data_IF_951047263351
#
_entry.id   IF_951047263351
#
_cell.length_a   1.000
_cell.length_b   1.000
_cell.length_c   1.000
_cell.angle_alpha   90.00
_cell.angle_beta   90.00
_cell.angle_gamma   90.00
#
_symmetry.space_group_name_H-M   'P 1'
#
loop_
_entity.id
_entity.type
_entity.pdbx_description
1 polymer ?
#
# COMPACT_ATOMS: atom_id res chain seq x y z
N UNK A 1 -24.77 3.97 6.24
CA UNK A 1 -24.28 3.51 5.59
C UNK A 1 -24.13 2.18 6.25
N UNK A 2 -24.07 0.65 5.53
CA UNK A 2 -23.97 -0.42 6.01
C UNK A 2 -22.99 -1.08 6.97
N UNK A 3 -23.30 -0.72 8.39
CA UNK A 3 -22.07 -1.60 9.24
C UNK A 3 -22.22 -3.70 9.01
N UNK A 4 -22.59 -3.80 7.90
CA UNK A 4 -22.50 -4.78 7.80
C UNK A 4 -21.73 -5.02 6.57
N UNK A 5 -21.80 -4.29 5.85
CA UNK A 5 -20.56 -4.17 4.35
C UNK A 5 -19.32 -3.97 5.28
N UNK A 6 -19.08 -2.76 5.89
CA UNK A 6 -18.24 -2.47 6.51
C UNK A 6 -17.11 -3.81 7.25
N UNK A 7 -17.98 -4.58 7.82
CA UNK A 7 -17.52 -5.63 8.37
C UNK A 7 -17.02 -6.63 7.06
N UNK A 8 -17.74 -7.15 6.26
CA UNK A 8 -17.10 -7.77 5.23
C UNK A 8 -15.87 -7.28 4.77
N UNK A 9 -16.12 -5.62 4.56
CA UNK A 9 -14.47 -5.31 4.09
C UNK A 9 -13.18 -5.35 5.03
N UNK A 10 -13.94 -5.60 6.42
CA UNK A 10 -12.78 -5.45 7.73
C UNK A 10 -12.02 -7.16 8.00
N UNK A 11 -13.42 -8.53 7.22
CA UNK A 11 -13.05 -9.51 7.42
C UNK A 11 -11.99 -10.09 6.59
N UNK A 12 -12.12 -9.20 4.65
CA UNK A 12 -11.40 -9.50 3.50
C UNK A 12 -10.26 -9.27 4.19
N UNK A 13 -10.09 -7.73 4.34
CA UNK A 13 -9.05 -6.88 4.88
C UNK A 13 -7.47 -8.20 5.74
N UNK A 14 -8.18 -8.27 6.49
CA UNK A 14 -7.70 -9.10 7.77
C UNK A 14 -7.27 -10.65 7.51
N UNK A 15 -7.86 -11.09 6.42
CA UNK A 15 -7.65 -12.43 6.03
C UNK A 15 -6.46 -12.63 4.86
N UNK A 16 -6.19 -11.30 4.40
CA UNK A 16 -4.98 -11.06 3.10
C UNK A 16 -3.78 -10.80 3.85
N UNK A 17 -4.15 -9.67 4.69
CA UNK A 17 -2.65 -9.65 6.17
C UNK A 17 -2.53 -10.35 6.38
N UNK A 18 -3.16 -11.78 7.15
CA UNK A 18 -3.18 -13.17 7.96
C UNK A 18 -2.09 -13.82 6.91
N UNK A 19 -2.61 -13.94 5.61
CA UNK A 19 -1.70 -14.72 4.26
C UNK A 19 -0.74 -14.24 4.33
N UNK A 20 -0.73 -13.05 4.54
CA UNK A 20 0.95 -12.54 3.54
C UNK A 20 1.99 -12.13 4.94
N UNK A 21 1.29 -11.31 5.81
CA UNK A 21 2.14 -11.13 7.07
C UNK A 21 1.49 -12.05 8.27
N UNK A 22 1.65 -13.31 8.92
CA UNK A 22 1.03 -14.22 9.94
C UNK A 22 1.71 -13.26 10.99
N UNK A 23 0.39 -13.19 11.96
CA UNK A 23 0.46 -12.84 13.10
C UNK A 23 1.67 -13.54 14.33
N UNK A 24 2.50 -12.61 15.21
CA UNK A 24 3.62 -13.40 15.78
C UNK A 24 5.14 -13.13 14.68
N UNK A 25 5.05 -12.65 13.57
CA UNK A 25 5.93 -12.09 12.90
C UNK A 25 6.95 -11.04 12.75
N UNK A 26 7.86 -10.80 12.91
CA UNK A 26 8.40 -9.29 12.91
C UNK A 26 8.06 -8.41 11.30
N UNK A 27 7.83 -9.36 10.62
CA UNK A 27 6.98 -8.80 9.21
C UNK A 27 5.95 -8.19 9.13
N UNK A 28 5.40 -8.38 10.52
CA UNK A 28 3.72 -8.36 10.36
C UNK A 28 3.99 -7.11 11.35
N UNK A 29 4.24 -6.95 12.52
CA UNK A 29 4.83 -5.69 13.28
C UNK A 29 5.24 -4.47 12.81
N UNK A 30 6.47 -4.70 11.88
CA UNK A 30 6.51 -3.57 10.70
C UNK A 30 5.13 -2.97 9.89
N UNK A 31 4.86 -4.26 9.22
CA UNK A 31 3.42 -4.00 8.50
C UNK A 31 2.54 -3.20 9.04
N UNK A 32 1.86 -3.60 10.16
CA UNK A 32 0.74 -3.05 10.75
C UNK A 32 1.16 -1.92 11.49
N UNK A 33 2.18 -1.47 11.80
CA UNK A 33 2.68 -0.34 12.51
C UNK A 33 2.85 0.76 10.98
N UNK A 34 3.42 0.65 9.59
CA UNK A 34 4.00 1.44 8.87
C UNK A 34 2.56 1.61 8.09
N UNK A 35 1.82 0.93 8.02
CA UNK A 35 0.23 0.52 7.40
C UNK A 35 -0.89 1.75 8.37
N UNK A 36 -0.98 1.66 9.52
CA UNK A 36 -1.47 2.24 10.20
C UNK A 36 -1.14 3.27 10.67
N UNK A 37 0.14 3.61 10.12
CA UNK A 37 0.77 5.11 10.44
C UNK A 37 0.00 6.08 9.06
N UNK A 38 0.52 5.54 8.20
CA UNK A 38 -0.52 5.86 6.77
C UNK A 38 -1.66 5.65 6.86
N UNK A 39 -2.69 5.64 7.15
CA UNK A 39 -3.71 5.32 7.54
C UNK A 39 -4.43 6.59 8.17
N UNK A 40 -4.13 6.29 9.47
CA UNK A 40 -4.02 7.85 10.57
C UNK A 40 -3.77 9.36 10.18
N UNK A 41 -2.48 9.13 9.03
CA UNK A 41 -2.15 10.55 8.35
C UNK A 41 -2.70 11.00 7.20
N UNK A 42 -3.19 10.02 6.02
CA UNK A 42 -4.04 10.14 5.29
C UNK A 42 -5.77 10.47 5.87
N UNK A 43 -6.28 9.78 7.04
CA UNK A 43 -7.41 10.46 7.92
C UNK A 43 -7.48 12.08 7.90
N UNK A 44 -6.11 12.21 8.90
CA UNK A 44 -6.00 13.17 9.42
C UNK A 44 -6.34 14.59 7.61
N UNK A 45 -5.71 14.19 6.67
CA UNK A 45 -5.25 14.92 5.81
C UNK A 45 -7.21 15.45 5.06
N UNK A 46 -7.29 14.02 5.04
CA UNK A 46 -8.72 14.20 4.59
C UNK A 46 -9.80 14.74 5.13
N UNK A 47 -10.01 14.87 6.45
CA UNK A 47 -10.70 15.81 7.66
C UNK A 47 -10.37 17.21 7.50
N UNK A 48 -9.11 17.44 7.79
CA UNK A 48 -8.75 18.86 7.55
C UNK A 48 -8.94 19.47 6.32
N UNK A 49 -8.88 18.78 5.92
CA UNK A 49 -9.10 19.05 3.81
C UNK A 49 -10.47 18.79 3.02
N UNK A 50 -11.34 18.79 4.12
CA UNK A 50 -12.67 18.09 3.83
C UNK A 50 -12.73 17.48 2.81
N UNK A 51 -12.02 16.35 2.12
CA UNK A 51 -11.68 15.30 0.89
C UNK A 51 -13.19 15.14 1.08
N UNK A 52 -13.34 15.08 -0.50
CA UNK A 52 -14.89 14.26 -0.45
C UNK A 52 -14.21 12.39 -1.14
N UNK A 53 -14.03 11.63 -0.09
CA UNK A 53 -13.55 10.73 0.21
C UNK A 53 -13.99 9.61 1.44
N UNK A 54 -14.27 8.86 1.05
CA UNK A 54 -15.18 7.53 2.41
C UNK A 54 -13.63 7.25 3.05
N UNK A 55 -14.05 7.14 4.09
CA UNK A 55 -12.98 6.91 5.25
C UNK A 55 -12.77 5.57 5.14
N UNK A 56 -13.50 4.48 5.08
CA UNK A 56 -13.25 3.37 4.92
C UNK A 56 -12.57 2.75 3.72
N UNK A 57 -12.64 3.42 2.50
CA UNK A 57 -11.59 3.37 1.51
C UNK A 57 -10.09 4.21 1.85
N UNK A 58 -10.42 4.64 2.21
CA UNK A 58 -8.78 5.39 2.81
C UNK A 58 -8.07 4.38 3.67
N UNK A 59 -8.59 3.98 4.73
CA UNK A 59 -7.93 2.66 6.01
C UNK A 59 -7.95 1.77 5.21
N UNK A 60 -8.84 1.01 4.18
CA UNK A 60 -8.62 0.18 3.35
C UNK A 60 -7.05 -0.01 2.30
N UNK A 61 -7.38 1.24 1.42
CA UNK A 61 -6.27 1.77 1.04
C UNK A 61 -4.84 1.55 1.71
N UNK A 62 -5.08 1.70 2.47
CA UNK A 62 -4.00 2.59 3.26
C UNK A 62 -3.15 1.09 3.45
N UNK A 63 -3.99 0.22 4.47
CA UNK A 63 -4.01 -0.64 4.31
C UNK A 63 -3.15 -1.93 3.51
N UNK A 64 -3.40 -1.63 2.45
CA UNK A 64 -3.17 -2.54 1.36
C UNK A 64 -2.03 -2.33 0.45
N UNK A 65 -1.56 -0.69 0.48
CA UNK A 65 -0.87 -0.21 -0.15
C UNK A 65 0.86 -0.94 -0.53
N UNK A 66 1.10 -1.33 0.72
CA UNK A 66 2.03 -2.34 0.44
C UNK A 66 2.17 -3.78 0.51
N UNK A 67 1.22 -4.25 0.43
CA UNK A 67 0.94 -5.81 0.43
C UNK A 67 1.96 -6.08 -0.40
N UNK A 68 2.39 -5.99 -1.26
CA UNK A 68 2.94 -7.11 -2.24
C UNK A 68 4.96 -6.88 -1.52
N UNK A 69 5.01 -5.75 -0.67
CA UNK A 69 6.37 -6.32 -0.30
C UNK A 69 6.75 -7.89 0.73
N UNK A 70 5.79 -8.51 1.11
CA UNK A 70 5.67 -9.95 1.32
C UNK A 70 6.62 -10.86 0.41
N UNK A 71 6.53 -10.23 -0.93
CA UNK A 71 6.66 -10.73 -2.19
C UNK A 71 8.20 -10.52 -2.92
N UNK A 72 8.98 -9.85 -1.52
CA UNK A 72 9.83 -9.31 -2.45
C UNK A 72 10.72 -9.57 -1.61
N UNK A 73 12.30 -9.36 -2.27
CA UNK A 73 13.23 -9.85 -0.93
C UNK A 73 14.12 -8.32 -0.42
N UNK A 74 13.11 -8.43 0.93
CA UNK A 74 13.46 -7.15 2.05
C UNK A 74 14.09 -7.68 3.35
N UNK A 75 15.15 -8.52 3.39
CA UNK A 75 15.30 -8.90 4.46
C UNK A 75 15.62 -8.22 5.91
N UNK A 76 15.59 -6.78 5.94
CA UNK A 76 15.61 -5.68 6.51
C UNK A 76 14.72 -5.49 7.25
N UNK A 77 13.38 -5.46 6.65
CA UNK A 77 11.62 -5.98 7.00
C UNK A 77 11.21 -7.24 6.75
N UNK A 78 11.78 -8.26 7.53
CA UNK A 78 11.49 -9.48 7.60
C UNK A 78 10.71 -10.67 6.28
N UNK A 79 10.63 -9.49 5.18
CA UNK A 79 10.27 -9.98 3.86
C UNK A 79 11.23 -11.00 2.96
N UNK A 80 11.32 -12.32 2.84
CA UNK A 80 11.84 -13.16 1.62
C UNK A 80 11.48 -13.59 1.16
N UNK A 81 11.14 -12.99 -0.47
CA UNK A 81 9.93 -13.17 -1.08
C UNK A 81 11.24 -13.22 -2.14
N UNK A 82 10.85 -13.63 -3.36
CA UNK A 82 12.03 -13.91 -4.49
C UNK A 82 12.19 -12.26 -5.73
N UNK A 83 11.03 -11.46 -5.14
CA UNK A 83 11.25 -10.54 -6.34
C UNK A 83 11.92 -9.17 -5.63
N UNK A 84 12.36 -8.40 -6.52
CA UNK A 84 13.32 -7.58 -6.66
C UNK A 84 12.16 -6.31 -5.97
N UNK A 85 12.66 -5.61 -5.10
CA UNK A 85 11.60 -4.62 -3.88
C UNK A 85 10.85 -3.69 -4.74
N UNK A 86 11.85 -2.83 -6.07
CA UNK A 86 10.71 -2.10 -6.87
C UNK A 86 9.78 -2.85 -7.41
N UNK A 87 9.78 -4.02 -7.36
CA UNK A 87 8.24 -5.02 -8.09
C UNK A 87 7.27 -4.73 -6.99
N UNK A 88 6.87 -4.30 -5.56
CA UNK A 88 6.17 -4.65 -4.35
C UNK A 88 4.79 -3.86 -5.00
N UNK A 89 4.88 -2.43 -6.10
CA UNK A 89 4.00 -1.88 -5.77
C UNK A 89 3.01 -2.75 -7.22
N UNK A 90 3.95 -3.03 -8.12
CA UNK A 90 2.85 -4.01 -8.78
C UNK A 90 2.45 -5.42 -8.84
N UNK A 91 3.44 -6.28 -7.87
CA UNK A 91 2.89 -7.21 -7.29
C UNK A 91 2.05 -7.42 -6.87
N UNK A 92 1.83 -6.41 -5.55
CA UNK A 92 0.84 -5.93 -4.62
C UNK A 92 -0.67 -5.55 -6.01
N UNK A 93 -0.02 -5.18 -6.70
CA UNK A 93 -1.34 -4.69 -7.56
C UNK A 93 -2.19 -6.03 -8.14
N UNK A 94 -1.30 -7.27 -8.79
CA UNK A 94 -1.64 -8.21 -9.29
C UNK A 94 -2.06 -9.43 -7.91
N UNK A 95 -1.41 -8.93 -7.06
CA UNK A 95 -1.93 -10.25 -5.75
C UNK A 95 -3.39 -9.53 -5.83
N UNK A 96 -3.55 -8.41 -4.84
CA UNK A 96 -5.02 -7.44 -4.91
C UNK A 96 -5.56 -7.99 -5.55
N UNK A 97 -5.50 -7.81 -7.20
CA UNK A 97 -6.86 -8.16 -8.46
C UNK A 97 -7.21 -9.64 -8.05
N UNK A 98 -5.51 -11.05 -7.97
CA UNK A 98 -6.48 -11.74 -7.72
C UNK A 98 -6.99 -12.49 -6.68
N UNK A 99 -7.13 -11.85 -5.46
CA UNK A 99 -7.50 -11.74 -4.24
C UNK A 99 -9.28 -11.47 -4.34
N UNK A 100 -9.00 -10.63 -5.56
CA UNK A 100 -10.55 -10.18 -5.62
C UNK A 100 -11.24 -8.90 -5.15
N UNK A 101 -10.23 -8.05 -4.41
CA UNK A 101 -10.25 -6.54 -4.52
C UNK A 101 -10.34 -5.80 -5.20
N UNK A 102 -11.28 -4.89 -5.56
CA UNK A 102 -11.69 -3.31 -6.26
C UNK A 102 -9.83 -3.21 -7.03
N UNK A 103 -10.48 -2.87 -7.67
CA UNK A 103 -8.98 -1.98 -9.06
C UNK A 103 -8.84 -0.96 -8.28
N UNK A 104 -9.51 0.19 -7.56
CA UNK A 104 -9.05 1.65 -6.81
C UNK A 104 -8.00 0.95 -5.82
N UNK A 105 -7.90 -0.11 -5.10
CA UNK A 105 -6.82 -0.35 -4.65
C UNK A 105 -5.66 -1.22 -5.25
N UNK A 106 -5.91 -1.97 -6.06
CA UNK A 106 -4.91 -1.99 -6.34
C UNK A 106 -4.12 -0.92 -7.36
N UNK A 107 -4.44 0.23 -7.60
CA UNK A 107 -4.13 1.14 -8.74
C UNK A 107 -3.45 2.23 -7.77
N UNK A 108 -4.05 2.11 -5.81
CA UNK A 108 -3.02 2.77 -5.12
C UNK A 108 -1.48 1.43 -5.16
N UNK A 109 -1.33 0.23 -4.91
CA UNK A 109 -0.45 -0.18 -4.30
C UNK A 109 0.60 0.35 -5.70
N UNK A 110 0.07 0.25 -6.71
CA UNK A 110 1.07 0.24 -8.13
C UNK A 110 1.59 1.52 -8.05
N UNK A 111 0.89 2.40 -7.86
CA UNK A 111 1.37 3.68 -8.04
C UNK A 111 1.84 4.92 -6.76
N UNK A 112 2.07 3.94 -5.92
CA UNK A 112 2.04 4.77 -4.43
C UNK A 112 3.76 4.95 -4.30
N UNK A 113 4.70 4.61 -5.09
CA UNK A 113 6.04 4.28 -4.78
C UNK A 113 6.79 5.91 -5.75
N UNK A 114 7.27 6.61 -4.35
CA UNK A 114 8.14 7.89 -4.78
C UNK A 114 6.67 8.91 -4.87
N UNK A 115 6.89 9.94 -5.70
CA UNK A 115 5.72 10.34 -6.17
C UNK A 115 5.10 10.42 -7.61
N UNK A 116 5.34 9.02 -7.91
CA UNK A 116 5.20 8.18 -8.94
C UNK A 116 6.23 8.15 -9.61
N UNK A 117 5.89 6.96 -10.92
CA UNK A 117 7.66 6.83 -11.71
C UNK A 117 6.76 6.84 -13.16
N UNK A 118 7.54 7.78 -14.03
CA UNK A 118 6.82 7.60 -15.58
C UNK A 118 7.35 6.24 -15.94
N UNK A 119 6.71 6.13 -17.68
CA UNK A 119 7.14 5.02 -18.30
C UNK A 119 8.75 5.35 -18.61
N UNK A 120 8.89 6.68 -18.78
CA UNK A 120 10.67 7.38 -18.99
C UNK A 120 11.34 6.51 -18.16
N UNK A 121 10.81 6.95 -17.09
CA UNK A 121 11.84 6.80 -15.34
C UNK A 121 12.15 4.99 -15.71
N UNK A 122 10.82 4.35 -15.30
CA UNK A 122 11.15 2.80 -15.80
C UNK A 122 12.10 2.24 -16.58
N UNK A 123 12.27 2.67 -18.05
CA UNK A 123 12.51 2.82 -19.05
C UNK A 123 14.17 3.17 -19.06
N UNK A 124 14.54 4.14 -18.24
CA UNK A 124 16.03 4.64 -18.00
C UNK A 124 16.87 4.24 -16.89
N UNK A 125 15.62 3.59 -15.96
CA UNK A 125 16.86 3.41 -14.92
C UNK A 125 16.53 1.47 -14.33
N UNK A 126 15.93 1.00 -15.84
CA UNK A 126 16.52 -0.38 -16.01
C UNK A 126 15.17 -1.27 -15.00
N UNK A 127 14.15 -0.54 -14.47
CA UNK A 127 13.52 -1.60 -13.35
C UNK A 127 12.78 -2.52 -13.91
N UNK A 128 12.81 -3.45 -13.37
CA UNK A 128 12.11 -4.80 -13.55
C UNK A 128 10.70 -4.77 -13.24
N UNK A 129 9.89 -3.80 -13.79
CA UNK A 129 8.55 -4.24 -13.80
C UNK A 129 8.01 -3.25 -15.23
N UNK A 130 6.57 -3.66 -15.99
CA UNK A 130 5.95 -3.10 -17.11
C UNK A 130 6.69 -1.42 -17.49
N UNK A 131 6.70 -1.53 -18.64
CA UNK A 131 6.99 0.05 -18.78
C UNK A 131 6.20 0.52 -19.08
N UNK A 132 5.44 1.66 -18.22
CA UNK A 132 4.32 2.17 -18.44
C UNK A 132 4.37 3.69 -17.26
N UNK A 133 3.24 4.03 -17.20
CA UNK A 133 3.48 5.03 -16.15
C UNK A 133 2.81 4.45 -14.90
N UNK A 134 3.20 4.66 -13.63
CA UNK A 134 2.77 4.43 -12.68
C UNK A 134 2.22 5.96 -11.48
N UNK A 135 1.93 6.67 -12.06
CA UNK A 135 1.65 7.72 -11.25
C UNK A 135 -0.08 8.22 -10.79
N UNK A 136 0.12 8.81 -9.43
CA UNK A 136 -0.92 8.45 -8.52
C UNK A 136 -1.91 10.06 -9.43
N UNK A 137 -3.20 9.26 -9.99
CA UNK A 137 -4.48 10.36 -10.68
C UNK A 137 -5.14 10.55 -10.32
N UNK A 138 -6.22 9.53 -9.34
CA UNK A 138 -7.07 10.02 -8.78
C UNK A 138 -7.04 10.04 -7.22
N UNK A 139 -8.08 10.97 -6.53
CA UNK A 139 -7.86 11.84 -5.05
C UNK A 139 -7.45 10.98 -4.17
N UNK A 140 -8.03 9.83 -4.34
CA UNK A 140 -7.63 8.47 -3.30
C UNK A 140 -6.00 8.51 -3.75
N UNK A 141 -5.31 7.75 -4.56
CA UNK A 141 -4.36 7.32 -4.52
C UNK A 141 -3.36 8.37 -4.54
N UNK A 142 -3.87 9.84 -4.57
CA UNK A 142 -2.96 10.79 -4.27
C UNK A 142 -2.60 11.15 -2.78
N UNK A 143 -3.67 10.96 -2.13
CA UNK A 143 -3.99 11.27 -0.82
C UNK A 143 -3.15 9.74 0.01
N UNK A 144 -3.12 8.46 -0.31
CA UNK A 144 -2.16 7.64 0.20
C UNK A 144 -1.04 7.86 -0.20
N UNK A 145 -0.66 7.69 -1.27
CA UNK A 145 1.29 8.42 -2.22
C UNK A 145 1.21 9.45 -0.85
N UNK A 146 1.22 10.31 -1.10
CA UNK A 146 1.55 12.15 0.11
C UNK A 146 1.14 11.28 1.17
N UNK A 147 0.93 10.36 2.00
CA UNK A 147 0.40 10.25 3.53
C UNK A 147 2.05 9.19 3.38
N UNK A 148 1.75 8.15 2.29
CA UNK A 148 3.07 7.33 2.49
C UNK A 148 4.29 7.76 2.97
N UNK A 149 4.63 8.86 2.49
CA UNK A 149 5.95 9.87 1.99
C UNK A 149 6.53 10.68 3.90
N UNK A 150 5.49 10.40 4.68
CA UNK A 150 5.69 10.71 6.01
C UNK A 150 6.41 10.03 6.91
N UNK A 151 6.64 8.51 6.73
CA UNK A 151 7.04 7.34 7.45
C UNK A 151 7.81 6.38 6.50
N UNK A 152 8.69 5.80 7.60
CA UNK A 152 9.68 4.76 7.13
C UNK A 152 9.46 3.49 7.79
N UNK A 153 9.70 2.41 7.04
CA UNK A 153 9.32 1.04 7.58
C UNK A 153 10.85 0.52 7.94
N UNK A 154 11.91 1.72 8.14
CA UNK A 154 13.23 1.18 8.69
C UNK A 154 13.59 1.92 9.55
N UNK A 155 14.50 1.72 10.29
CA UNK A 155 15.11 2.48 11.95
C UNK A 155 13.97 2.50 12.98
N UNK A 156 13.72 3.51 13.34
CA UNK A 156 12.59 3.67 14.33
C UNK A 156 11.40 3.72 14.22
N UNK A 157 11.11 3.56 12.59
CA UNK A 157 9.68 4.30 12.20
C UNK A 157 9.28 5.57 12.79
N UNK A 158 10.04 6.15 12.75
CA UNK A 158 9.49 7.85 12.86
C UNK A 158 8.48 8.61 12.22
N UNK A 159 8.15 9.48 12.46
CA UNK A 159 7.33 10.27 11.32
C UNK A 159 9.30 11.56 10.56
N UNK A 160 9.20 11.25 9.42
CA UNK A 160 9.90 12.10 8.53
C UNK A 160 9.74 13.62 8.72
#
# INVERSE_FOLDING_TARGET
MNCELNKELDKELNKIIDKYYPAGTRRRDIYMKHCRQVADKALEIARRKALPLDEDDIVTGAMLHDIGIALTDAPGIDCHGTLHYMCHGTAGADLLRREGFDERFARIAERHTGAGITADEVAASGLPVPVRDYLPETLLERLICYADKFYSKSGDMKEK
#
